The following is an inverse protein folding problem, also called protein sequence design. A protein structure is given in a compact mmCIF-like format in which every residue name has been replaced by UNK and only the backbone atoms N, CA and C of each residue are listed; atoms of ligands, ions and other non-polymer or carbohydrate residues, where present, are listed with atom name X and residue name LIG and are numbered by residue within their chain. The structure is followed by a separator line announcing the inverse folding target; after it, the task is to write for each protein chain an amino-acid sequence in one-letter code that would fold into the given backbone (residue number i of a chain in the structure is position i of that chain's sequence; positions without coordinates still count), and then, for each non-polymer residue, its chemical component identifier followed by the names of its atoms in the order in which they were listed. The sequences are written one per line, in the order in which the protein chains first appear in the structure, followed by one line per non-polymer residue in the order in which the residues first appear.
data_IF_074201652881
#
_entry.id   IF_074201652881
#
_cell.length_a   1.000
_cell.length_b   1.000
_cell.length_c   1.000
_cell.angle_alpha   90.00
_cell.angle_beta   90.00
_cell.angle_gamma   90.00
#
_symmetry.space_group_name_H-M   'P 1'
#
loop_
_entity.id
_entity.type
_entity.pdbx_description
1 polymer ?
#
# COMPACT_ATOMS: atom_id res chain seq x y z
N UNK A 1 11.94 -4.92 -7.54
CA UNK A 1 11.99 -5.58 -5.66
C UNK A 1 11.53 -6.95 -5.73
N UNK A 2 12.41 -8.14 -5.41
CA UNK A 2 12.11 -9.16 -4.69
C UNK A 2 12.55 -9.57 -3.87
N UNK A 3 12.16 -10.24 -2.51
CA UNK A 3 13.09 -10.55 -1.13
C UNK A 3 13.39 -11.70 -1.32
N UNK A 4 14.59 -12.50 -0.88
CA UNK A 4 15.13 -13.58 -1.21
C UNK A 4 14.62 -14.61 -0.96
N UNK A 5 13.83 -14.90 -0.30
CA UNK A 5 12.77 -16.04 0.18
C UNK A 5 11.48 -15.58 0.60
N UNK A 6 10.64 -17.02 0.46
CA UNK A 6 9.02 -16.55 0.93
C UNK A 6 8.91 -16.02 2.41
N UNK A 7 8.16 -15.36 2.56
CA UNK A 7 7.86 -14.56 3.64
C UNK A 7 6.65 -15.76 4.16
N UNK A 8 6.14 -16.50 4.18
CA UNK A 8 4.71 -17.17 4.46
C UNK A 8 3.65 -16.05 4.10
N UNK A 9 2.16 -16.40 4.67
CA UNK A 9 1.14 -16.14 4.53
C UNK A 9 1.49 -14.13 4.85
N UNK A 10 1.06 -13.61 3.76
CA UNK A 10 0.63 -12.12 4.14
C UNK A 10 -0.03 -11.65 5.32
N UNK A 11 0.10 -11.42 6.14
CA UNK A 11 -0.88 -10.66 7.31
C UNK A 11 -1.32 -9.47 7.30
N UNK A 12 -0.69 -8.60 7.11
CA UNK A 12 -0.29 -7.08 7.42
C UNK A 12 0.95 -6.43 6.50
N UNK A 13 0.62 -5.36 6.12
CA UNK A 13 1.40 -4.34 5.42
C UNK A 13 1.08 -2.57 5.71
N UNK A 14 2.09 -2.32 5.88
CA UNK A 14 2.65 -1.26 6.01
C UNK A 14 2.86 0.07 4.83
N UNK A 15 2.19 0.74 4.47
CA UNK A 15 2.61 1.83 3.37
C UNK A 15 2.37 3.28 3.98
N UNK A 16 3.08 4.04 2.99
CA UNK A 16 3.22 5.40 3.59
C UNK A 16 4.30 6.10 2.40
N UNK A 17 3.70 7.46 1.67
CA UNK A 17 4.35 8.40 1.30
C UNK A 17 4.97 9.44 1.71
N UNK A 18 6.22 10.02 1.18
CA UNK A 18 7.20 11.16 1.65
C UNK A 18 5.98 12.51 1.64
N UNK A 19 4.93 12.35 1.46
CA UNK A 19 3.57 13.48 0.83
C UNK A 19 4.91 14.63 -0.37
N UNK A 20 5.96 14.38 -1.12
CA UNK A 20 6.22 15.48 -1.89
C UNK A 20 5.26 15.70 -3.12
N UNK A 21 5.49 17.48 -3.46
CA UNK A 21 4.69 17.62 -4.23
C UNK A 21 3.93 18.83 -3.33
N UNK A 22 2.96 19.92 -3.87
CA UNK A 22 2.46 20.38 -3.87
C UNK A 22 1.03 20.08 -2.96
N UNK A 23 0.11 20.59 -2.22
CA UNK A 23 -0.90 19.74 -0.86
C UNK A 23 -2.07 19.06 -2.00
N UNK A 24 -2.22 19.52 -3.45
CA UNK A 24 -3.31 18.93 -4.36
C UNK A 24 -2.74 17.82 -4.83
N UNK A 25 -1.60 17.56 -4.98
CA UNK A 25 -0.59 16.91 -6.11
C UNK A 25 -0.35 15.42 -4.73
N UNK A 26 -0.03 16.09 -3.66
CA UNK A 26 0.47 15.13 -3.06
C UNK A 26 -0.66 13.67 -1.88
N UNK A 27 -1.72 13.87 -2.30
CA UNK A 27 -2.95 12.96 -1.73
C UNK A 27 -3.20 11.91 -2.90
N UNK A 28 -2.89 10.93 -2.09
CA UNK A 28 -3.37 9.44 -2.98
C UNK A 28 -4.54 8.57 -2.65
N UNK A 29 -5.68 8.44 -3.29
CA UNK A 29 -6.88 7.37 -3.07
C UNK A 29 -6.16 6.40 -3.24
N UNK A 30 -6.07 5.33 -2.49
CA UNK A 30 -5.37 3.91 -2.57
C UNK A 30 -6.36 2.71 -2.36
N UNK A 31 -6.96 2.21 -3.93
CA UNK A 31 -7.60 1.37 -3.70
C UNK A 31 -7.61 -0.39 -3.34
N UNK A 32 -6.60 -0.27 -3.66
CA UNK A 32 -5.74 -1.72 -2.80
C UNK A 32 -4.16 -2.28 -3.23
N UNK A 33 -3.51 -2.68 -2.73
CA UNK A 33 -2.31 -3.25 -3.07
C UNK A 33 -2.23 -4.99 -3.36
N UNK A 34 -1.40 -5.42 -4.30
CA UNK A 34 -1.65 -6.50 -4.86
C UNK A 34 -0.41 -6.89 -4.39
N UNK A 35 0.32 -7.89 -3.48
CA UNK A 35 1.61 -8.24 -3.36
C UNK A 35 1.70 -9.41 -4.77
N UNK A 36 2.41 -9.86 -5.37
CA UNK A 36 3.02 -11.30 -5.75
C UNK A 36 3.95 -11.89 -5.37
N UNK A 37 4.06 -12.93 -5.00
CA UNK A 37 5.30 -13.75 -4.83
C UNK A 37 5.79 -14.27 -6.10
N UNK A 38 6.95 -14.46 -5.82
CA UNK A 38 7.53 -15.19 -7.51
C UNK A 38 7.99 -16.02 -7.10
N UNK A 39 8.09 -16.90 -5.88
CA UNK A 39 8.60 -18.27 -5.22
C UNK A 39 7.07 -19.07 -5.36
N UNK A 40 6.09 -18.08 -5.42
CA UNK A 40 4.94 -19.33 -4.92
C UNK A 40 3.81 -18.96 -5.94
N UNK A 41 4.40 -17.69 -6.97
CA UNK A 41 3.41 -17.46 -8.23
C UNK A 41 2.26 -16.97 -7.57
N UNK A 42 1.60 -16.64 -6.14
CA UNK A 42 0.13 -16.63 -5.76
C UNK A 42 0.51 -14.82 -5.30
N UNK A 43 -0.88 -14.38 -5.30
CA UNK A 43 -1.14 -13.18 -5.20
C UNK A 43 -2.26 -12.48 -3.82
N UNK A 44 -1.69 -12.00 -3.40
CA UNK A 44 -2.18 -11.50 -1.72
C UNK A 44 -3.14 -10.20 -2.38
N UNK A 45 -4.41 -9.48 -1.74
CA UNK A 45 -4.45 -8.66 -2.22
C UNK A 45 -5.00 -7.90 -0.92
N UNK A 46 -4.58 -6.54 -0.37
CA UNK A 46 -4.67 -5.93 0.53
C UNK A 46 -5.51 -4.66 -0.05
N UNK A 47 -7.04 -4.95 0.07
CA UNK A 47 -8.02 -3.88 0.08
C UNK A 47 -8.03 -2.53 0.80
N UNK A 48 -8.08 -1.60 0.69
CA UNK A 48 -7.70 -0.30 1.58
C UNK A 48 -8.97 0.67 1.06
N UNK A 49 -9.09 1.18 -0.06
CA UNK A 49 -10.07 2.05 -0.37
C UNK A 49 -10.02 3.59 0.35
N UNK A 50 -9.33 3.75 0.97
CA UNK A 50 -9.36 5.03 1.91
C UNK A 50 -8.36 6.32 0.65
N UNK A 51 -8.36 7.48 1.06
CA UNK A 51 -7.15 8.72 0.90
C UNK A 51 -6.16 8.57 1.92
N UNK A 52 -4.88 8.94 1.55
CA UNK A 52 -4.00 8.93 1.92
C UNK A 52 -3.30 10.39 2.16
N UNK A 53 -3.98 11.60 2.41
CA UNK A 53 -3.59 12.88 2.53
C UNK A 53 -3.57 13.60 3.65
N UNK A 54 -2.29 14.46 3.83
CA UNK A 54 -2.01 15.40 4.98
C UNK A 54 -3.35 16.42 5.50
N UNK A 55 -4.37 16.60 4.60
CA UNK A 55 -5.00 17.68 4.49
C UNK A 55 -6.70 16.97 4.51
N UNK A 56 -6.45 15.72 4.74
CA UNK A 56 -7.32 14.82 4.95
C UNK A 56 -7.51 13.30 5.74
N UNK A 57 -7.35 14.32 7.07
CA UNK A 57 -7.31 12.61 8.04
C UNK A 57 -8.46 13.01 8.16
N UNK A 58 -8.61 11.77 7.43
CA UNK A 58 -10.67 11.18 7.20
C UNK A 58 -10.52 10.70 8.67
N UNK A 59 -11.19 11.22 9.00
CA UNK A 59 -11.94 11.65 10.76
C UNK A 59 -12.16 9.98 11.39
N UNK A 60 -11.56 9.46 12.20
CA UNK A 60 -12.02 8.54 12.89
C UNK A 60 -12.76 8.98 14.13
#
# INVERSE_FOLDING_TARGET
MAVPSWLGPLNYLRIGHDNSGDSSDASWFLKYIIVYDLQTMEKTYFICQQWFAVEKDDEK
#
